data_IF_591330390955
#
_entry.id   IF_591330390955
#
_cell.length_a   1.000
_cell.length_b   1.000
_cell.length_c   1.000
_cell.angle_alpha   90.00
_cell.angle_beta   90.00
_cell.angle_gamma   90.00
#
_symmetry.space_group_name_H-M   'P 1'
#
loop_
_entity.id
_entity.type
_entity.pdbx_description
1 polymer ?
#
# COMPACT_ATOMS: atom_id res chain seq x y z
N UNK A 1 -4.51 -27.00 -6.12
CA UNK A 1 -5.21 -27.88 -7.51
C UNK A 1 -6.40 -28.26 -6.67
N UNK A 2 -7.71 -27.83 -7.51
CA UNK A 2 -8.64 -28.47 -6.62
C UNK A 2 -8.78 -30.00 -6.76
N UNK A 3 -8.99 -30.14 -5.53
CA UNK A 3 -9.56 -32.40 -5.86
C UNK A 3 -10.36 -32.48 -6.71
N UNK A 4 -10.79 -33.66 -7.46
CA UNK A 4 -11.81 -33.73 -8.29
C UNK A 4 -12.88 -34.60 -7.84
N UNK A 5 -12.75 -35.13 -6.61
CA UNK A 5 -13.62 -35.43 -5.97
C UNK A 5 -14.66 -34.49 -5.87
N UNK A 6 -14.45 -32.92 -5.68
CA UNK A 6 -15.63 -31.96 -5.60
C UNK A 6 -16.16 -31.58 -6.81
N UNK A 7 -16.27 -31.86 -7.89
CA UNK A 7 -17.15 -32.52 -9.37
C UNK A 7 -17.29 -31.02 -9.68
N UNK A 8 -16.17 -29.77 -9.33
CA UNK A 8 -16.22 -28.35 -9.82
C UNK A 8 -15.68 -28.25 -11.20
N UNK A 9 -16.41 -27.63 -11.99
CA UNK A 9 -16.02 -27.29 -13.91
C UNK A 9 -14.54 -26.40 -13.27
N UNK A 10 -13.36 -26.64 -13.85
CA UNK A 10 -12.09 -26.09 -13.67
C UNK A 10 -11.67 -25.75 -15.32
N UNK A 11 -11.43 -24.15 -15.00
CA UNK A 11 -10.86 -23.38 -16.18
C UNK A 11 -9.44 -23.67 -16.68
N UNK A 12 -8.84 -22.81 -17.63
CA UNK A 12 -7.30 -22.57 -17.45
C UNK A 12 -6.52 -22.30 -16.22
N UNK A 13 -5.77 -23.18 -16.09
CA UNK A 13 -4.85 -22.00 -14.82
C UNK A 13 -5.79 -22.77 -13.59
N UNK A 14 -6.14 -23.85 -13.31
CA UNK A 14 -7.36 -24.41 -12.31
C UNK A 14 -7.60 -23.12 -11.37
N UNK A 15 -8.49 -21.86 -12.05
CA UNK A 15 -9.45 -21.25 -11.30
C UNK A 15 -10.82 -22.06 -11.68
N UNK A 16 -11.53 -21.85 -10.93
CA UNK A 16 -13.32 -22.54 -10.66
C UNK A 16 -13.85 -21.98 -11.43
N UNK A 17 -14.68 -22.21 -12.29
CA UNK A 17 -15.46 -21.56 -13.53
C UNK A 17 -16.73 -21.52 -12.42
N UNK A 18 -17.11 -20.03 -12.49
CA UNK A 18 -18.07 -19.02 -11.61
C UNK A 18 -18.88 -18.19 -12.66
N UNK A 19 -20.27 -18.34 -12.76
CA UNK A 19 -21.09 -17.17 -13.00
C UNK A 19 -20.29 -15.44 -12.42
N UNK A 20 -20.07 -14.53 -13.38
CA UNK A 20 -19.67 -13.62 -13.26
C UNK A 20 -20.58 -12.42 -12.41
N UNK A 21 -21.52 -12.52 -12.43
CA UNK A 21 -22.57 -11.78 -11.34
C UNK A 21 -23.12 -12.36 -10.11
N UNK A 22 -23.28 -13.82 -10.17
CA UNK A 22 -23.81 -14.22 -8.69
C UNK A 22 -22.52 -14.67 -7.81
N UNK A 23 -21.02 -14.91 -8.67
CA UNK A 23 -20.35 -16.15 -8.75
C UNK A 23 -20.42 -17.21 -8.08
N UNK A 24 -21.92 -17.96 -8.59
CA UNK A 24 -21.74 -19.82 -7.99
C UNK A 24 -21.06 -20.47 -9.24
N UNK A 25 -20.64 -21.40 -8.53
CA UNK A 25 -19.67 -22.69 -9.76
C UNK A 25 -20.40 -23.38 -10.56
N UNK A 26 -20.27 -24.11 -11.04
CA UNK A 26 -21.20 -25.26 -11.51
C UNK A 26 -22.00 -26.41 -10.83
N UNK A 27 -21.68 -26.34 -9.44
CA UNK A 27 -22.10 -26.84 -7.95
C UNK A 27 -23.21 -26.37 -7.53
N UNK A 28 -24.55 -26.55 -7.32
CA UNK A 28 -25.38 -26.03 -6.70
C UNK A 28 -25.03 -25.86 -5.13
N UNK A 29 -25.05 -24.71 -4.72
CA UNK A 29 -24.55 -24.12 -3.20
C UNK A 29 -23.47 -23.83 -2.90
N UNK A 30 -22.90 -24.04 -4.03
CA UNK A 30 -21.23 -23.67 -4.02
C UNK A 30 -20.46 -22.56 -4.88
N UNK A 31 -20.26 -21.46 -4.20
CA UNK A 31 -19.83 -20.33 -4.57
C UNK A 31 -18.31 -19.75 -4.32
N UNK A 32 -17.43 -19.18 -5.38
CA UNK A 32 -16.81 -18.68 -5.35
C UNK A 32 -15.77 -17.70 -5.14
N UNK A 33 -14.70 -17.18 -5.03
CA UNK A 33 -14.36 -15.73 -4.95
C UNK A 33 -13.38 -15.60 -5.19
N UNK A 34 -12.74 -14.42 -5.65
CA UNK A 34 -10.94 -14.30 -5.09
C UNK A 34 -10.14 -14.87 -6.66
N UNK A 35 -8.84 -15.15 -6.48
CA UNK A 35 -7.60 -16.04 -6.78
C UNK A 35 -7.94 -17.39 -7.44
N UNK A 36 -9.08 -17.55 -6.30
CA UNK A 36 -9.70 -19.01 -6.81
C UNK A 36 -10.82 -18.85 -8.03
N UNK A 37 -11.34 -17.63 -8.78
CA UNK A 37 -12.09 -17.77 -10.08
C UNK A 37 -11.50 -16.56 -10.97
N UNK A 38 -10.45 -15.55 -10.38
CA UNK A 38 -9.75 -14.99 -11.70
C UNK A 38 -8.38 -15.08 -11.91
N UNK A 39 -7.91 -16.10 -10.58
CA UNK A 39 -5.88 -16.12 -11.09
C UNK A 39 -5.83 -14.66 -10.25
N UNK A 40 -4.56 -14.24 -9.90
CA UNK A 40 -3.83 -13.24 -9.15
C UNK A 40 -4.74 -11.90 -9.05
N UNK A 41 -5.31 -11.53 -8.12
CA UNK A 41 -6.46 -10.20 -8.33
C UNK A 41 -5.62 -9.66 -7.14
N UNK A 42 -5.94 -7.94 -7.11
CA UNK A 42 -5.71 -7.15 -6.35
C UNK A 42 -6.59 -7.67 -4.87
N UNK A 43 -6.09 -6.79 -3.69
CA UNK A 43 -7.11 -6.98 -2.27
C UNK A 43 -8.17 -6.69 -2.96
N UNK A 44 -8.54 -5.61 -3.38
CA UNK A 44 -9.48 -5.04 -3.26
C UNK A 44 -10.25 -6.12 -4.63
N UNK A 45 -10.25 -6.64 -5.50
CA UNK A 45 -11.06 -7.29 -6.42
C UNK A 45 -11.37 -8.67 -5.69
N UNK A 46 -10.45 -8.93 -4.80
CA UNK A 46 -10.47 -10.30 -3.94
C UNK A 46 -12.02 -10.00 -3.00
N UNK A 47 -11.51 -8.47 -2.42
CA UNK A 47 -13.06 -8.05 -1.31
C UNK A 47 -14.39 -7.99 -2.30
N UNK A 48 -14.47 -7.64 -3.61
CA UNK A 48 -15.38 -7.08 -4.54
C UNK A 48 -16.15 -8.32 -4.79
N UNK A 49 -15.61 -9.70 -5.20
CA UNK A 49 -15.83 -10.69 -5.28
C UNK A 49 -16.33 -11.70 -4.21
N UNK A 50 -16.21 -11.63 -3.17
CA UNK A 50 -16.34 -12.31 -1.88
C UNK A 50 -17.52 -11.29 -1.36
N UNK A 51 -18.12 -9.76 -1.73
CA UNK A 51 -19.13 -9.53 -1.38
C UNK A 51 -19.88 -9.61 -2.59
N UNK A 52 -20.09 -10.03 -3.60
CA UNK A 52 -21.47 -10.49 -4.63
C UNK A 52 -21.27 -12.34 -4.14
N UNK A 53 -20.49 -13.32 -3.56
CA UNK A 53 -20.88 -14.23 -3.40
C UNK A 53 -21.53 -13.92 -1.97
N UNK A 54 -21.15 -13.77 -1.66
CA UNK A 54 -21.73 -13.26 0.13
C UNK A 54 -23.21 -12.78 -0.26
N UNK A 55 -23.69 -11.95 -1.21
CA UNK A 55 -24.90 -11.22 -1.56
C UNK A 55 -25.96 -12.35 -2.56
N UNK A 56 -24.91 -13.16 -3.19
CA UNK A 56 -25.70 -14.46 -3.90
C UNK A 56 -26.05 -15.55 -2.91
N UNK A 57 -25.05 -15.75 -2.13
CA UNK A 57 -25.23 -16.80 -0.59
C UNK A 57 -26.57 -16.51 0.26
N UNK A 58 -26.58 -15.48 0.74
CA UNK A 58 -27.51 -15.07 1.42
C UNK A 58 -29.18 -14.81 0.62
N UNK A 59 -29.31 -14.80 -0.41
CA UNK A 59 -30.47 -14.96 -1.41
C UNK A 59 -30.66 -16.33 -1.82
N UNK A 60 -29.66 -17.25 -2.08
CA UNK A 60 -29.75 -18.61 -2.18
C UNK A 60 -30.17 -19.85 -0.46
N UNK A 61 -29.87 -18.70 0.34
CA UNK A 61 -30.51 -19.47 1.58
C UNK A 61 -31.63 -18.87 2.17
N UNK A 62 -32.58 -18.19 1.33
CA UNK A 62 -33.91 -17.06 1.39
C UNK A 62 -33.67 -15.94 2.19
N UNK A 63 -32.74 -15.27 2.00
CA UNK A 63 -32.34 -13.66 2.81
C UNK A 63 -32.95 -13.10 1.24
N UNK A 64 -31.79 -11.70 2.00
CA UNK A 64 -32.73 -10.77 0.87
C UNK A 64 -31.39 -10.38 -0.11
N UNK A 65 -30.05 -10.18 0.20
CA UNK A 65 -29.19 -10.48 -0.35
C UNK A 65 -28.53 -8.93 0.25
N UNK A 66 -28.97 -8.15 1.53
CA UNK A 66 -28.59 -6.89 1.73
C UNK A 66 -27.16 -7.48 3.51
N UNK A 67 -26.06 -7.07 2.52
CA UNK A 67 -24.64 -7.07 3.08
C UNK A 67 -24.94 -6.42 4.29
N UNK A 68 -24.74 -6.27 5.53
CA UNK A 68 -24.83 -5.07 6.51
C UNK A 68 -23.45 -4.50 5.70
N UNK A 69 -23.43 -3.28 6.12
CA UNK A 69 -22.48 -1.84 5.24
C UNK A 69 -22.14 -1.20 6.67
N UNK A 70 -20.90 -2.02 7.14
CA UNK A 70 -20.53 -1.21 8.57
C UNK A 70 -20.20 0.22 7.71
N UNK A 71 -20.68 1.00 8.23
CA UNK A 71 -20.47 2.56 7.22
C UNK A 71 -18.91 3.04 7.93
N UNK A 72 -18.17 2.17 7.32
CA UNK A 72 -16.74 2.77 7.58
C UNK A 72 -16.64 5.01 7.37
N UNK A 73 -16.91 5.20 8.71
CA UNK A 73 -16.56 6.52 8.63
C UNK A 73 -15.28 6.92 8.49
N UNK A 74 -15.20 6.88 7.07
CA UNK A 74 -13.91 7.23 6.69
C UNK A 74 -13.49 9.02 7.66
N UNK A 75 -12.57 8.58 8.67
CA UNK A 75 -12.34 9.98 9.34
C UNK A 75 -11.93 10.36 8.21
N UNK A 76 -12.05 11.65 7.76
CA UNK A 76 -11.28 12.68 6.55
C UNK A 76 -9.87 12.37 7.31
N UNK A 77 -8.97 12.33 6.49
CA UNK A 77 -7.80 12.10 6.56
C UNK A 77 -7.09 12.72 7.51
N UNK A 78 -6.97 12.34 8.57
CA UNK A 78 -6.24 13.11 9.64
C UNK A 78 -4.78 13.42 9.72
N UNK A 79 -4.37 13.13 8.62
CA UNK A 79 -2.82 13.30 8.46
C UNK A 79 -2.35 13.64 6.44
N UNK A 80 -3.21 14.47 6.12
CA UNK A 80 -3.31 15.12 4.79
C UNK A 80 -3.72 16.41 4.84
N UNK A 81 -3.02 17.34 6.00
CA UNK A 81 -2.47 18.68 6.05
C UNK A 81 -2.99 18.80 3.94
N UNK A 82 -3.58 19.78 3.32
CA UNK A 82 -3.55 20.03 2.33
C UNK A 82 -2.26 20.15 2.17
N UNK A 83 -1.53 20.63 0.82
CA UNK A 83 -0.08 20.94 0.24
C UNK A 83 0.23 22.16 0.23
N UNK A 84 -0.93 22.87 0.52
CA UNK A 84 -0.97 24.64 0.92
C UNK A 84 -0.90 24.67 1.78
N UNK A 85 -1.49 24.20 3.06
CA UNK A 85 -1.13 24.45 4.49
C UNK A 85 0.40 23.90 4.91
N UNK A 86 0.89 22.65 4.90
CA UNK A 86 1.92 22.60 4.81
C UNK A 86 3.34 23.68 4.46
N UNK A 87 2.80 24.08 3.54
CA UNK A 87 4.11 25.42 3.07
C UNK A 87 4.06 26.58 3.90
N UNK A 88 3.11 27.11 4.60
CA UNK A 88 2.07 27.81 5.35
C UNK A 88 3.35 27.55 6.84
N UNK A 89 3.48 26.53 7.09
CA UNK A 89 3.63 25.92 8.43
C UNK A 89 5.24 26.11 8.72
N UNK A 90 5.77 25.91 7.42
CA UNK A 90 7.40 25.64 7.51
C UNK A 90 8.19 26.68 8.04
N UNK A 91 7.92 27.77 9.11
CA UNK A 91 8.82 28.69 9.51
C UNK A 91 8.57 28.29 11.04
N UNK A 92 7.70 27.91 11.75
CA UNK A 92 8.75 27.14 13.47
C UNK A 92 8.83 26.25 13.96
N UNK A 93 10.37 27.03 14.08
CA UNK A 93 11.12 26.01 14.83
C UNK A 93 10.77 25.67 16.18
N UNK A 94 10.49 24.49 15.89
CA UNK A 94 10.20 23.64 17.67
C UNK A 94 11.53 23.70 18.47
N UNK A 95 11.06 24.66 19.19
CA UNK A 95 12.07 24.95 20.21
C UNK A 95 11.56 24.38 22.09
N UNK A 96 12.26 22.94 22.32
CA UNK A 96 11.58 22.70 23.57
C UNK A 96 13.11 22.66 24.37
N UNK A 97 13.01 23.77 26.18
CA UNK A 97 13.53 23.62 26.84
C UNK A 97 13.46 22.40 28.16
N UNK A 98 14.71 21.31 27.67
CA UNK A 98 14.58 20.72 28.95
C UNK A 98 15.60 20.56 29.74
N UNK A 99 15.50 20.59 31.03
CA UNK A 99 16.62 20.66 32.07
C UNK A 99 18.13 21.88 31.68
N UNK A 100 17.41 23.08 31.79
CA UNK A 100 17.80 24.27 31.22
C UNK A 100 18.53 23.57 29.64
N UNK A 101 18.59 23.15 29.09
CA UNK A 101 19.24 22.71 27.43
C UNK A 101 17.79 23.05 26.73
N UNK A 102 18.40 23.52 25.52
CA UNK A 102 17.48 24.10 24.30
C UNK A 102 17.74 23.57 23.24
N UNK A 103 16.72 22.26 22.99
CA UNK A 103 16.79 21.44 21.69
C UNK A 103 15.89 22.00 21.25
N UNK A 104 16.59 22.65 19.88
CA UNK A 104 16.09 23.51 18.08
C UNK A 104 15.64 22.16 17.22
N UNK A 105 14.69 21.91 17.21
CA UNK A 105 14.50 20.72 15.89
C UNK A 105 14.64 21.46 14.63
N UNK A 106 15.78 21.75 14.30
CA UNK A 106 15.42 22.48 12.68
C UNK A 106 15.45 21.40 11.41
N UNK A 107 14.79 21.69 10.56
CA UNK A 107 14.30 20.27 9.46
C UNK A 107 16.48 20.54 9.00
N UNK A 108 16.55 19.61 8.73
CA UNK A 108 18.32 19.32 8.26
C UNK A 108 17.88 19.10 6.80
N UNK A 109 18.42 19.50 5.77
CA UNK A 109 18.44 18.58 4.31
C UNK A 109 19.16 17.32 4.59
N UNK A 110 18.67 16.78 3.52
CA UNK A 110 19.30 15.12 2.99
C UNK A 110 20.83 15.80 2.27
N UNK A 111 21.58 14.54 3.12
CA UNK A 111 23.04 14.67 2.64
C UNK A 111 22.96 14.24 1.40
N UNK A 112 23.53 15.09 0.71
CA UNK A 112 24.01 14.68 -1.14
C UNK A 112 25.01 13.65 -1.28
N UNK A 113 24.80 12.81 -2.28
CA UNK A 113 25.48 11.79 -2.41
C UNK A 113 26.41 12.08 -2.87
N UNK A 114 27.64 11.54 -2.36
CA UNK A 114 28.75 11.82 -3.45
C UNK A 114 28.56 10.89 -4.44
N UNK A 115 28.95 12.02 -5.49
CA UNK A 115 28.67 11.09 -6.87
C UNK A 115 30.52 10.89 -7.95
N UNK A 116 30.88 10.29 -8.58
CA UNK A 116 32.03 10.24 -9.60
C UNK A 116 31.48 11.27 -10.21
N UNK A 117 32.62 12.28 -10.99
CA UNK A 117 32.70 13.56 -12.07
C UNK A 117 31.82 12.65 -13.27
N UNK A 118 31.22 13.59 -13.92
CA UNK A 118 30.21 13.09 -15.42
C UNK A 118 31.52 12.80 -16.29
N UNK A 119 32.28 13.62 -16.04
CA UNK A 119 33.83 12.71 -17.00
C UNK A 119 34.20 11.93 -16.90
N UNK A 120 34.62 11.21 -15.87
CA UNK A 120 35.10 9.72 -15.46
C UNK A 120 33.74 8.59 -15.59
N UNK A 121 32.07 9.27 -15.76
CA UNK A 121 31.16 8.47 -16.30
C UNK A 121 31.00 7.86 -17.15
N UNK A 122 31.71 8.84 -18.33
CA UNK A 122 31.74 8.54 -19.77
C UNK A 122 32.55 7.79 -20.28
N UNK A 123 33.32 7.52 -19.31
CA UNK A 123 34.59 6.71 -19.67
C UNK A 123 34.99 5.33 -19.20
N UNK A 124 34.41 5.22 -18.39
CA UNK A 124 34.71 3.70 -17.14
C UNK A 124 33.43 3.31 -16.85
N UNK A 125 33.05 2.03 -16.57
CA UNK A 125 31.96 1.62 -15.94
C UNK A 125 32.27 1.52 -13.95
N UNK A 126 32.94 2.43 -13.56
CA UNK A 126 33.02 2.27 -12.28
C UNK A 126 31.83 2.60 -11.38
N UNK A 127 31.70 2.32 -9.93
CA UNK A 127 30.49 2.93 -9.25
C UNK A 127 30.19 3.91 -9.45
N UNK A 128 29.39 4.61 -9.86
CA UNK A 128 28.84 6.50 -9.82
C UNK A 128 28.52 6.68 -8.13
N UNK A 129 28.13 5.91 -7.35
CA UNK A 129 27.65 6.68 -6.16
C UNK A 129 28.74 5.86 -5.58
N UNK A 130 29.47 6.97 -4.80
CA UNK A 130 30.74 6.53 -3.87
C UNK A 130 30.40 6.26 -2.62
N UNK A 131 28.81 6.08 -2.12
CA UNK A 131 28.82 6.51 -0.79
C UNK A 131 29.41 7.45 0.31
N UNK A 132 28.07 7.48 1.21
CA UNK A 132 28.39 8.78 2.50
C UNK A 132 29.68 8.37 3.32
N UNK A 133 30.71 9.16 3.77
CA UNK A 133 31.30 9.10 4.05
C UNK A 133 30.74 8.57 5.80
N UNK A 134 31.60 8.15 6.78
CA UNK A 134 31.78 8.43 8.41
C UNK A 134 30.43 9.20 8.69
N UNK A 135 30.75 10.67 8.40
CA UNK A 135 30.66 11.90 9.20
C UNK A 135 28.99 11.99 8.59
N UNK A 136 29.26 11.90 7.11
CA UNK A 136 27.96 12.26 6.20
C UNK A 136 26.95 11.11 6.44
N UNK A 137 27.42 10.22 6.93
CA UNK A 137 26.29 8.89 7.75
C UNK A 137 25.90 9.42 8.99
N UNK A 138 26.52 9.71 9.44
CA UNK A 138 26.17 9.75 10.73
C UNK A 138 25.40 10.94 10.88
N UNK A 139 25.49 12.03 10.06
CA UNK A 139 24.39 13.36 10.10
C UNK A 139 23.05 13.05 9.66
N UNK A 140 23.45 12.66 8.27
CA UNK A 140 22.36 11.30 7.69
C UNK A 140 21.61 10.65 8.62
N UNK A 141 21.43 9.93 9.53
CA UNK A 141 21.40 9.06 10.67
C UNK A 141 20.60 10.15 11.59
N UNK A 142 21.55 11.09 11.46
CA UNK A 142 20.69 12.26 12.75
C UNK A 142 19.47 13.44 12.19
N UNK A 143 18.87 12.92 10.37
CA UNK A 143 18.14 13.97 10.20
C UNK A 143 16.94 12.97 10.64
N UNK A 144 15.60 14.28 10.56
CA UNK A 144 14.23 13.82 10.72
C UNK A 144 13.71 12.32 9.75
N UNK A 145 13.24 11.18 9.90
CA UNK A 145 13.03 10.24 8.84
C UNK A 145 11.84 10.48 7.98
N UNK A 146 11.27 11.96 7.60
CA UNK A 146 9.73 12.38 7.07
C UNK A 146 10.20 12.64 5.98
N UNK A 147 10.74 11.62 5.27
CA UNK A 147 10.76 11.50 3.80
C UNK A 147 9.30 12.29 3.01
N UNK A 148 8.41 12.07 3.99
CA UNK A 148 6.99 12.31 3.22
C UNK A 148 6.55 14.20 2.97
N UNK A 149 8.06 15.02 3.45
CA UNK A 149 8.23 16.62 3.77
C UNK A 149 8.85 17.54 2.07
N UNK A 150 9.19 16.16 1.40
CA UNK A 150 10.23 17.37 0.55
C UNK A 150 10.20 16.64 -0.72
N UNK A 151 9.02 15.75 -1.33
CA UNK A 151 8.90 16.02 -2.76
C UNK A 151 8.29 17.36 -3.25
#
# INVERSE_FOLDING_TARGET
>A
EVPEQFKLEIGRGNIIVADPETMASSKEGVFTAGDAVTGPASVVEAVGAAKKAAISIDKHLGGKGVLPVEEIKVKEPTSRHTFLERWQEKREVEVSIVDGSVSVSVEKKRTEMPRLPIEDRLQRFDEVELGLTKEMAIAEGQRCWRCDLEQ
#
